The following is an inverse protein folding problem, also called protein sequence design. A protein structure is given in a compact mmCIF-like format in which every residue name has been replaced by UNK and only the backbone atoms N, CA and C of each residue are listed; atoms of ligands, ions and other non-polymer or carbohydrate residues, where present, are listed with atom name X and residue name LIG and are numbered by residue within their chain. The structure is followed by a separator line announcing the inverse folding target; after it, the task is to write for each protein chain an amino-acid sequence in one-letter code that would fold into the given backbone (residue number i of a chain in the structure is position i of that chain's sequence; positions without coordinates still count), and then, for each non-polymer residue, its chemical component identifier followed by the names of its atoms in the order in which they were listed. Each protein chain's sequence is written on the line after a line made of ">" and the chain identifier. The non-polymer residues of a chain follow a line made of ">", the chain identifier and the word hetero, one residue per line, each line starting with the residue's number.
data_IF_425981783512
#
_entry.id   IF_425981783512
#
_cell.length_a   1.000
_cell.length_b   1.000
_cell.length_c   1.000
_cell.angle_alpha   90.00
_cell.angle_beta   90.00
_cell.angle_gamma   90.00
#
_symmetry.space_group_name_H-M   'P 1'
#
loop_
_entity.id
_entity.type
_entity.pdbx_description
1 polymer ?
#
# COMPACT_ATOMS: atom_id res chain seq x y z
N UNK A 1 4.51 -7.69 -17.57
CA UNK A 1 3.31 -7.36 -17.67
C UNK A 1 3.16 -6.65 -16.46
N UNK A 2 2.85 -5.65 -16.74
CA UNK A 2 2.40 -4.76 -15.96
C UNK A 2 0.98 -4.54 -15.04
N UNK A 3 1.40 -5.10 -13.67
CA UNK A 3 -0.03 -4.95 -12.89
C UNK A 3 -0.25 -3.88 -13.01
N UNK A 4 -1.91 -3.92 -13.10
CA UNK A 4 -2.53 -2.39 -12.96
C UNK A 4 -2.97 -2.64 -11.88
N UNK A 5 -2.59 -1.02 -10.89
CA UNK A 5 -2.85 -1.10 -9.91
C UNK A 5 -4.15 -0.56 -9.98
N UNK A 6 -5.39 -1.86 -8.80
CA UNK A 6 -6.50 -1.08 -8.95
C UNK A 6 -6.67 0.42 -7.84
N UNK A 7 -5.88 1.86 -8.26
CA UNK A 7 -6.22 2.97 -7.70
C UNK A 7 -7.47 3.49 -7.28
N UNK A 8 -8.02 3.44 -6.39
CA UNK A 8 -9.14 4.28 -5.79
C UNK A 8 -9.16 5.14 -5.63
N UNK A 9 -10.05 6.07 -5.07
CA UNK A 9 -10.17 7.81 -5.30
C UNK A 9 -11.35 7.93 -3.30
N UNK A 10 -10.99 8.17 -2.97
CA UNK A 10 -11.92 9.31 -1.69
C UNK A 10 -11.76 10.57 -2.06
N UNK A 11 -12.85 11.27 -2.52
CA UNK A 11 -12.50 12.81 -2.46
C UNK A 11 -11.08 13.16 -3.36
N UNK A 12 -9.92 13.84 -2.37
CA UNK A 12 -8.77 14.23 -2.50
C UNK A 12 -7.71 13.27 -2.13
N UNK A 13 -8.26 11.90 -2.01
CA UNK A 13 -7.58 11.07 -1.58
C UNK A 13 -7.00 9.68 -2.37
N UNK A 14 -6.10 8.99 -3.17
CA UNK A 14 -5.40 8.61 -4.16
C UNK A 14 -4.89 6.97 -3.08
N UNK A 15 -5.35 6.12 -3.21
CA UNK A 15 -5.63 4.75 -2.29
C UNK A 15 -5.28 3.59 -3.02
N UNK A 16 -5.12 2.30 -3.01
CA UNK A 16 -5.08 0.90 -3.21
C UNK A 16 -5.59 0.05 -1.89
N UNK A 17 -6.57 -0.92 -2.30
CA UNK A 17 -7.00 -1.73 -1.35
C UNK A 17 -5.70 -2.90 -1.32
N UNK A 18 -5.29 -3.29 0.24
CA UNK A 18 -4.29 -4.43 0.45
C UNK A 18 -4.93 -5.72 -0.23
N UNK A 19 -6.44 -5.99 0.24
CA UNK A 19 -7.20 -6.77 -0.38
C UNK A 19 -7.37 -7.01 -2.22
N UNK A 20 -7.07 -6.29 -2.69
CA UNK A 20 -6.89 -6.51 -3.99
C UNK A 20 -6.15 -6.64 -4.66
N UNK A 21 -4.76 -6.84 -3.67
CA UNK A 21 -3.13 -7.38 -4.57
C UNK A 21 -3.32 -8.69 -4.54
N UNK A 22 -1.74 -8.88 -5.50
CA UNK A 22 -2.29 -10.63 -5.26
C UNK A 22 -1.98 -11.31 -3.87
N UNK A 23 -2.68 -12.13 -3.86
CA UNK A 23 -2.90 -12.51 -2.65
C UNK A 23 -1.23 -13.31 -1.39
N UNK A 24 -0.28 -13.44 -2.68
CA UNK A 24 1.31 -13.78 -1.84
C UNK A 24 1.83 -12.03 -1.57
N UNK A 25 1.32 -10.83 -1.77
CA UNK A 25 2.20 -10.05 -1.28
C UNK A 25 1.21 -9.02 -0.50
N UNK A 26 -0.18 -8.84 -0.19
CA UNK A 26 -0.90 -8.41 0.69
C UNK A 26 0.14 -8.82 2.21
N UNK A 27 0.27 -9.86 2.72
CA UNK A 27 1.01 -9.97 4.31
C UNK A 27 2.10 -9.31 4.04
N UNK A 28 2.77 -9.63 3.04
CA UNK A 28 4.28 -8.67 3.33
C UNK A 28 4.35 -7.23 2.74
N UNK A 29 3.72 -6.42 2.11
CA UNK A 29 3.12 -5.61 2.14
C UNK A 29 2.36 -4.96 2.88
N UNK A 30 1.74 -5.53 3.86
CA UNK A 30 1.01 -4.95 4.66
C UNK A 30 2.11 -5.02 6.16
N UNK A 31 3.02 -5.67 6.41
CA UNK A 31 4.13 -5.88 7.50
C UNK A 31 4.82 -4.62 6.71
N UNK A 32 5.32 -4.44 5.70
CA UNK A 32 6.06 -2.81 5.62
C UNK A 32 5.41 -1.95 5.87
N UNK A 33 4.18 -1.89 5.55
CA UNK A 33 3.64 -0.15 5.64
C UNK A 33 3.46 -0.50 7.46
N UNK A 34 3.77 -1.49 8.06
CA UNK A 34 3.49 -1.12 9.33
C UNK A 34 4.79 -0.55 10.40
N UNK A 35 5.91 -0.73 9.25
CA UNK A 35 7.33 -0.71 9.02
C UNK A 35 7.92 0.42 9.07
N UNK A 36 7.46 0.38 7.69
CA UNK A 36 8.47 1.32 7.19
C UNK A 36 7.19 2.50 6.25
N UNK A 37 5.98 2.11 5.97
CA UNK A 37 4.86 3.33 5.59
C UNK A 37 4.91 4.49 5.48
N UNK A 38 5.06 5.44 5.00
CA UNK A 38 5.09 6.44 5.14
C UNK A 38 3.97 7.34 5.75
N UNK A 39 2.48 6.71 5.31
CA UNK A 39 1.30 7.05 6.44
C UNK A 39 0.19 6.51 5.56
N UNK A 40 -0.21 6.20 6.42
CA UNK A 40 -1.76 5.39 5.95
C UNK A 40 -2.68 6.04 5.42
N UNK A 41 -3.38 6.12 4.23
CA UNK A 41 -4.58 6.97 3.92
C UNK A 41 -5.21 7.11 4.71
N UNK A 42 -6.00 8.46 5.65
CA UNK A 42 -7.25 8.37 6.24
C UNK A 42 -8.46 8.82 5.66
N UNK A 43 -8.77 7.59 4.92
CA UNK A 43 -9.82 7.23 4.36
C UNK A 43 -11.32 7.22 4.49
N UNK A 44 -11.42 6.39 5.79
CA UNK A 44 -12.64 5.94 6.76
C UNK A 44 -12.51 5.02 8.19
N UNK A 45 -13.07 4.61 8.69
CA UNK A 45 -12.10 3.86 10.10
C UNK A 45 -12.72 2.79 9.53
N UNK A 46 -13.55 2.04 8.73
CA UNK A 46 -13.67 0.86 8.16
C UNK A 46 -12.52 0.46 7.19
N UNK A 47 -11.77 1.38 6.69
CA UNK A 47 -10.72 0.63 5.79
C UNK A 47 -9.08 1.01 6.36
N UNK A 48 -9.04 1.27 7.77
CA UNK A 48 -8.47 1.63 9.19
C UNK A 48 -7.50 0.12 8.66
N UNK A 49 -5.91 0.43 8.37
CA UNK A 49 -5.22 -0.81 8.15
C UNK A 49 -5.26 -1.68 6.78
N UNK A 50 -6.40 -1.42 5.83
CA UNK A 50 -6.07 -2.24 4.69
C UNK A 50 -6.35 -1.30 3.48
N UNK A 51 -5.87 -0.73 3.60
CA UNK A 51 -5.62 0.52 2.52
C UNK A 51 -4.02 1.14 2.22
N UNK A 52 -3.70 1.59 1.42
CA UNK A 52 -2.49 2.02 1.23
C UNK A 52 -2.42 3.09 0.03
N UNK A 53 -1.48 4.10 0.20
CA UNK A 53 -1.46 4.86 -1.37
C UNK A 53 -0.64 4.08 -2.23
N UNK A 54 -1.08 4.36 -3.57
CA UNK A 54 -0.25 3.50 -4.35
C UNK A 54 1.07 4.01 -4.74
N UNK A 55 1.61 5.15 -4.10
CA UNK A 55 3.24 5.05 -3.86
C UNK A 55 4.04 4.78 -3.31
N UNK A 56 3.47 3.81 -1.92
CA UNK A 56 4.17 3.41 -0.74
C UNK A 56 3.88 1.80 -1.55
N UNK A 57 2.81 1.10 -2.46
CA UNK A 57 2.94 -0.21 -3.44
C UNK A 57 4.23 0.08 -4.66
N UNK A 58 4.34 0.97 -4.97
CA UNK A 58 5.25 1.19 -5.75
C UNK A 58 7.33 1.37 -5.30
N UNK A 59 6.64 1.90 -4.35
CA UNK A 59 8.36 2.09 -3.15
C UNK A 59 8.05 0.25 -2.89
N UNK A 60 7.30 -0.21 -2.75
CA UNK A 60 7.66 -1.62 -1.58
C UNK A 60 8.17 -2.49 -2.55
N UNK A 61 7.47 -2.48 -4.06
CA UNK A 61 7.73 -3.43 -5.02
C UNK A 61 9.19 -3.13 -5.87
N UNK A 62 9.53 -1.64 -5.42
CA UNK A 62 10.94 -1.57 -6.11
C UNK A 62 12.04 -2.14 -5.08
N UNK A 63 11.56 -1.97 -3.82
CA UNK A 63 12.89 -2.39 -2.69
C UNK A 63 11.76 -3.17 -1.64
N UNK A 64 11.39 -4.74 -2.07
CA UNK A 64 10.96 -5.06 -0.62
C UNK A 64 11.32 -5.43 0.27
N UNK A 65 12.96 -4.84 0.17
CA UNK A 65 13.72 -5.54 1.72
C UNK A 65 14.33 -3.76 2.12
N UNK A 66 13.70 -2.72 1.59
CA UNK A 66 13.94 -1.60 2.39
C UNK A 66 13.44 -1.22 3.56
N UNK A 67 14.49 -2.14 4.38
CA UNK A 67 14.07 -1.31 5.81
C UNK A 67 15.28 -0.08 6.04
N UNK A 68 15.23 0.43 5.77
CA UNK A 68 15.59 2.73 6.25
C UNK A 68 17.47 1.88 5.00
N UNK A 69 17.47 2.56 4.22
CA UNK A 69 18.21 3.06 3.84
C UNK A 69 17.65 4.78 3.20
N UNK A 70 18.32 5.99 4.17
CA UNK A 70 18.02 7.35 3.70
C UNK A 70 16.63 7.89 3.17
#
# INVERSE_FOLDING_TARGET
>A
MAETLNVKSNGNIFFILISELPTDEQAPFKQWLHSEGQTQPLIDKQLDGNCAYPWDYELWKSNPNATHLL
#
